data_IF_822554497117
#
_entry.id   IF_822554497117
#
_cell.length_a   1.000
_cell.length_b   1.000
_cell.length_c   1.000
_cell.angle_alpha   90.00
_cell.angle_beta   90.00
_cell.angle_gamma   90.00
#
_symmetry.space_group_name_H-M   'P 1'
#
loop_
_entity.id
_entity.type
_entity.pdbx_description
1 polymer ?
#
# COMPACT_ATOMS: atom_id res chain seq x y z
N UNK A 1 46.69 61.02 -8.95
CA UNK A 1 47.24 60.56 -7.40
C UNK A 1 46.24 60.87 -6.70
N UNK A 2 45.49 60.17 -5.49
CA UNK A 2 44.74 58.89 -6.01
C UNK A 2 43.11 58.70 -5.13
N UNK A 3 42.50 58.73 -5.74
CA UNK A 3 40.88 58.36 -5.03
C UNK A 3 40.64 57.03 -5.53
N UNK A 4 41.65 55.93 -4.96
CA UNK A 4 41.64 54.75 -5.65
C UNK A 4 40.90 53.77 -4.55
N UNK A 5 41.16 54.44 -3.09
CA UNK A 5 41.43 53.04 -2.13
C UNK A 5 40.48 52.50 -0.76
N UNK A 6 39.23 53.38 -1.00
CA UNK A 6 38.09 52.83 -0.69
C UNK A 6 36.73 51.62 -1.00
N UNK A 7 37.17 51.40 -2.16
CA UNK A 7 36.11 50.24 -2.78
C UNK A 7 36.67 48.83 -2.81
N UNK A 8 37.94 48.82 -1.86
CA UNK A 8 38.33 47.38 -1.81
C UNK A 8 37.66 46.23 -0.72
N UNK A 9 36.75 46.62 0.16
CA UNK A 9 36.50 46.18 1.44
C UNK A 9 34.71 45.66 1.41
N UNK A 10 34.02 46.41 0.39
CA UNK A 10 32.68 45.81 -0.12
C UNK A 10 32.39 44.98 -0.95
N UNK A 11 32.82 43.83 -1.46
CA UNK A 11 32.79 42.35 -2.27
C UNK A 11 32.49 41.40 -1.39
N UNK A 12 31.36 41.82 -1.35
CA UNK A 12 30.31 40.28 -0.67
C UNK A 12 31.01 39.37 -1.42
N UNK A 13 31.76 38.17 -0.89
CA UNK A 13 31.72 36.40 -1.35
C UNK A 13 30.37 36.35 -1.36
N UNK A 14 29.18 36.73 -2.43
CA UNK A 14 28.06 36.10 -2.53
C UNK A 14 27.93 35.61 -4.05
N UNK A 15 28.32 33.95 -4.14
CA UNK A 15 28.28 33.55 -5.37
C UNK A 15 26.86 33.88 -6.00
N UNK A 16 26.16 34.66 -7.10
CA UNK A 16 25.13 34.15 -7.69
C UNK A 16 24.91 33.23 -7.71
N UNK A 17 22.88 33.13 -7.21
CA UNK A 17 22.47 32.06 -7.34
C UNK A 17 22.23 31.52 -8.64
N UNK A 18 22.62 31.25 -9.81
CA UNK A 18 22.68 31.28 -11.38
C UNK A 18 24.45 31.24 -11.83
N UNK A 19 25.34 30.97 -10.54
CA UNK A 19 26.41 30.24 -10.50
C UNK A 19 26.88 29.47 -9.75
N UNK A 20 25.99 29.06 -8.37
CA UNK A 20 26.32 28.46 -7.15
C UNK A 20 26.63 27.08 -7.90
N UNK A 21 27.48 26.54 -8.32
CA UNK A 21 28.17 25.25 -8.32
C UNK A 21 28.53 24.32 -7.46
N UNK A 22 27.79 23.52 -6.75
CA UNK A 22 27.63 22.55 -5.82
C UNK A 22 28.62 21.60 -6.75
N UNK A 23 29.88 20.70 -5.53
CA UNK A 23 30.90 19.71 -5.88
C UNK A 23 30.31 18.58 -4.79
N UNK A 24 30.03 17.98 -4.99
CA UNK A 24 29.59 17.20 -6.25
C UNK A 24 27.85 18.12 -6.16
N UNK A 25 27.45 17.60 -7.71
CA UNK A 25 26.13 18.00 -7.97
C UNK A 25 24.78 18.09 -7.23
N UNK A 26 23.92 18.36 -6.32
CA UNK A 26 22.64 18.35 -6.11
C UNK A 26 22.35 17.25 -6.90
N UNK A 27 21.33 16.27 -6.20
CA UNK A 27 20.24 15.23 -8.04
C UNK A 27 19.21 16.82 -8.14
N UNK A 28 18.76 16.87 -9.59
CA UNK A 28 17.96 17.94 -10.18
C UNK A 28 16.40 18.44 -9.17
N UNK A 29 15.82 17.33 -8.25
CA UNK A 29 15.09 17.97 -7.51
C UNK A 29 15.35 18.48 -6.15
N UNK A 30 16.95 18.69 -5.55
CA UNK A 30 16.93 19.55 -4.79
C UNK A 30 17.75 20.70 -5.47
N UNK A 31 18.05 21.04 -6.52
CA UNK A 31 18.55 21.98 -7.24
C UNK A 31 17.30 23.47 -7.25
N UNK A 32 16.26 22.98 -7.61
CA UNK A 32 14.91 24.20 -7.12
C UNK A 32 14.67 24.76 -5.63
N UNK A 33 14.85 23.69 -4.54
CA UNK A 33 14.70 24.13 -3.39
C UNK A 33 15.73 24.59 -2.71
N UNK A 34 17.13 24.16 -3.27
CA UNK A 34 18.28 25.39 -2.69
C UNK A 34 18.18 26.71 -3.23
N UNK A 35 17.76 26.66 -4.56
CA UNK A 35 17.38 28.08 -5.07
C UNK A 35 16.46 28.78 -4.19
N UNK A 36 15.07 28.18 -4.02
CA UNK A 36 14.34 28.89 -2.95
C UNK A 36 14.70 29.18 -1.89
N UNK A 37 15.41 28.54 -1.24
CA UNK A 37 15.96 28.70 0.35
C UNK A 37 17.28 30.04 -0.03
N UNK A 38 18.03 29.97 -0.87
CA UNK A 38 18.49 30.78 -0.95
C UNK A 38 18.27 32.70 -1.31
N UNK A 39 17.07 32.27 -2.40
CA UNK A 39 16.40 33.53 -2.33
C UNK A 39 15.64 33.78 -1.42
N UNK A 40 15.35 33.54 -0.22
CA UNK A 40 14.59 33.55 0.65
C UNK A 40 15.84 34.18 1.82
N UNK A 41 16.80 33.46 1.82
CA UNK A 41 18.01 34.13 2.95
C UNK A 41 18.51 35.78 2.47
N UNK A 42 19.05 35.44 1.13
CA UNK A 42 18.39 36.87 0.49
C UNK A 42 17.96 38.42 0.49
N UNK A 43 16.36 37.80 0.72
CA UNK A 43 15.24 38.67 1.12
C UNK A 43 15.66 38.86 2.41
N UNK A 44 15.72 38.03 3.26
CA UNK A 44 16.14 38.27 4.87
C UNK A 44 16.88 38.80 5.02
N UNK A 45 18.31 38.71 4.79
CA UNK A 45 19.62 39.64 4.85
C UNK A 45 18.80 41.00 4.05
N UNK A 46 18.08 41.19 2.92
CA UNK A 46 18.37 42.51 2.75
C UNK A 46 16.92 43.09 3.21
N UNK A 47 15.93 42.79 3.89
CA UNK A 47 15.25 43.40 3.94
C UNK A 47 14.45 43.76 5.65
N UNK A 48 14.69 42.66 6.32
CA UNK A 48 15.31 42.11 7.65
C UNK A 48 16.59 42.20 8.57
N UNK A 49 17.35 41.62 8.39
CA UNK A 49 18.54 41.75 8.80
C UNK A 49 19.29 43.26 8.81
N UNK A 50 19.72 43.61 7.50
CA UNK A 50 20.01 45.05 7.55
C UNK A 50 19.15 46.19 7.88
N UNK A 51 17.81 46.21 7.93
CA UNK A 51 16.98 46.96 8.44
C UNK A 51 17.28 47.19 10.28
N UNK A 52 17.21 46.24 10.69
CA UNK A 52 17.34 45.66 11.90
C UNK A 52 18.79 46.46 12.83
N UNK A 53 19.92 45.89 11.68
CA UNK A 53 21.44 46.60 12.49
C UNK A 53 21.77 47.81 11.97
N UNK A 54 20.53 48.72 11.40
CA UNK A 54 20.87 50.49 11.11
C UNK A 54 20.10 50.62 12.37
N UNK A 55 19.12 50.16 13.02
CA UNK A 55 18.19 50.73 13.72
C UNK A 55 18.23 50.51 15.49
N UNK A 56 19.15 49.67 16.14
CA UNK A 56 19.75 49.50 17.00
C UNK A 56 18.86 48.96 18.12
N UNK A 57 18.27 48.23 17.58
CA UNK A 57 16.98 47.25 18.14
C UNK A 57 17.30 46.92 19.44
N UNK A 58 16.70 47.54 20.63
CA UNK A 58 17.37 46.76 22.14
C UNK A 58 16.07 45.94 22.31
N UNK A 59 15.59 45.08 21.55
CA UNK A 59 14.57 44.16 22.02
C UNK A 59 15.48 42.39 22.25
N UNK A 60 14.94 41.57 22.98
CA UNK A 60 15.91 40.56 23.59
C UNK A 60 16.26 39.90 22.99
N UNK A 61 15.63 39.57 21.88
CA UNK A 61 15.39 38.69 20.97
C UNK A 61 15.79 39.53 19.49
N UNK A 62 17.50 39.65 18.74
CA UNK A 62 17.66 40.58 17.51
C UNK A 62 17.40 40.02 17.00
N UNK A 63 16.59 40.28 15.41
CA UNK A 63 16.57 39.96 14.06
C UNK A 63 17.66 38.36 13.80
N UNK A 64 17.32 37.79 13.14
CA UNK A 64 18.25 36.36 12.43
C UNK A 64 17.53 35.22 11.76
N UNK A 65 18.96 35.02 11.14
CA UNK A 65 18.26 33.97 9.82
C UNK A 65 18.98 32.31 10.11
N UNK A 66 17.93 31.32 10.73
CA UNK A 66 18.29 30.13 11.23
C UNK A 66 19.03 29.34 10.13
N UNK A 67 18.90 29.38 8.98
CA UNK A 67 18.84 28.60 7.93
C UNK A 67 18.17 28.25 6.90
N UNK A 68 16.65 28.58 7.49
CA UNK A 68 15.65 27.84 6.88
C UNK A 68 14.16 29.14 6.99
N UNK A 69 14.42 29.84 8.10
CA UNK A 69 13.33 31.09 8.33
C UNK A 69 13.98 32.21 8.69
N UNK A 70 13.77 33.37 8.38
CA UNK A 70 14.00 34.51 8.65
C UNK A 70 13.09 35.18 9.68
N UNK A 71 13.62 35.42 10.86
CA UNK A 71 13.27 35.94 12.42
C UNK A 71 13.05 37.41 12.35
N UNK A 72 12.29 38.30 12.62
CA UNK A 72 12.38 39.60 12.57
C UNK A 72 12.60 39.55 14.55
N UNK A 73 12.87 41.25 14.89
CA UNK A 73 13.54 41.04 16.31
C UNK A 73 11.91 40.97 16.98
N UNK A 74 11.99 40.21 18.37
CA UNK A 74 10.91 39.59 19.27
C UNK A 74 10.95 40.25 20.60
N UNK A 75 10.03 40.00 21.02
CA UNK A 75 9.79 40.64 22.87
C UNK A 75 10.10 38.87 23.09
N UNK A 76 10.40 38.76 24.46
CA UNK A 76 10.05 37.66 25.57
C UNK A 76 8.92 37.14 25.03
N UNK A 77 8.71 35.93 24.49
CA UNK A 77 7.52 34.96 24.31
C UNK A 77 7.86 33.94 23.02
N UNK A 78 6.79 33.14 22.57
CA UNK A 78 7.00 32.07 21.91
C UNK A 78 6.74 33.00 20.50
N UNK A 79 7.54 33.04 19.16
CA UNK A 79 7.30 33.22 17.67
C UNK A 79 7.39 32.26 16.92
N UNK A 80 5.89 32.89 16.57
CA UNK A 80 5.10 31.89 15.38
C UNK A 80 5.63 32.13 13.80
N UNK A 81 6.35 31.07 13.28
CA UNK A 81 6.46 32.06 11.64
C UNK A 81 6.16 30.87 10.85
N UNK A 82 5.10 31.26 9.75
CA UNK A 82 4.91 30.73 8.73
C UNK A 82 5.74 29.30 8.24
N UNK A 83 5.79 28.19 8.26
CA UNK A 83 7.04 27.27 7.53
C UNK A 83 7.30 27.68 6.13
N UNK A 84 8.32 27.39 5.80
CA UNK A 84 8.65 27.75 4.20
C UNK A 84 8.52 26.46 3.36
N UNK A 85 7.98 27.17 2.40
CA UNK A 85 7.89 26.22 1.58
C UNK A 85 8.56 24.92 0.74
N UNK A 86 10.11 25.57 1.17
CA UNK A 86 11.25 24.66 0.35
C UNK A 86 11.72 23.63 1.73
N UNK A 87 11.26 23.66 2.73
CA UNK A 87 12.02 22.43 4.08
C UNK A 87 11.95 21.38 3.92
N UNK A 88 10.91 20.81 2.77
CA UNK A 88 10.58 19.77 2.85
C UNK A 88 10.25 19.24 1.22
N UNK A 89 11.18 20.51 0.51
CA UNK A 89 11.15 19.68 -0.91
C UNK A 89 10.11 19.05 -1.95
N UNK A 90 8.90 19.23 -1.62
CA UNK A 90 7.27 18.58 -2.64
C UNK A 90 6.83 20.12 -3.47
N UNK A 91 6.81 19.62 -4.87
CA UNK A 91 6.44 20.71 -5.96
C UNK A 91 5.21 20.66 -5.62
N UNK A 92 4.19 20.05 -5.14
CA UNK A 92 2.81 19.71 -4.76
C UNK A 92 2.35 20.01 -3.56
N UNK A 93 3.32 20.29 -2.25
CA UNK A 93 2.99 20.54 -0.70
C UNK A 93 2.32 22.32 -1.20
N UNK A 94 1.29 22.59 -1.07
CA UNK A 94 0.20 23.60 -0.87
C UNK A 94 1.26 24.21 0.16
N UNK A 95 1.26 25.65 0.34
CA UNK A 95 1.07 26.17 0.89
C UNK A 95 0.39 26.19 2.27
N UNK A 96 0.34 25.78 2.91
CA UNK A 96 -0.28 25.12 3.96
C UNK A 96 -0.08 26.59 5.23
N UNK A 97 -1.17 27.61 4.60
CA UNK A 97 -1.18 28.48 5.60
C UNK A 97 -1.25 28.65 7.28
N UNK A 98 -1.42 27.69 7.44
CA UNK A 98 -1.86 26.77 9.17
C UNK A 98 -0.40 26.57 9.75
N UNK A 99 0.56 26.48 8.95
CA UNK A 99 1.79 25.52 9.70
C UNK A 99 2.63 26.89 9.81
N UNK A 100 2.97 26.56 11.16
CA UNK A 100 4.38 27.54 11.60
C UNK A 100 5.54 26.62 12.20
N UNK A 101 6.47 27.35 12.35
CA UNK A 101 7.33 27.23 13.17
C UNK A 101 7.64 27.68 14.58
N UNK A 102 8.11 27.52 15.34
CA UNK A 102 8.11 27.79 16.70
C UNK A 102 9.39 28.23 17.13
N UNK A 103 9.57 29.48 17.56
CA UNK A 103 10.82 29.79 18.02
C UNK A 103 10.71 30.60 19.22
N UNK A 104 11.72 30.22 20.66
CA UNK A 104 11.29 30.45 22.20
C UNK A 104 12.32 31.92 22.46
N UNK A 105 12.00 33.13 22.44
CA UNK A 105 12.44 34.36 23.13
C UNK A 105 12.31 34.31 24.50
N UNK A 106 13.57 34.45 24.89
CA UNK A 106 14.13 34.62 26.55
C UNK A 106 14.87 35.78 27.07
N UNK A 107 14.62 36.61 27.87
CA UNK A 107 15.05 37.67 28.35
C UNK A 107 16.61 37.87 28.06
N UNK A 108 17.17 36.63 27.73
CA UNK A 108 18.50 36.43 27.42
C UNK A 108 19.17 36.24 25.92
N UNK A 109 17.90 36.53 25.16
CA UNK A 109 18.06 36.27 23.75
C UNK A 109 17.22 35.17 23.29
N UNK A 110 17.51 34.86 22.02
CA UNK A 110 16.82 33.11 21.86
C UNK A 110 17.50 31.84 22.51
N UNK A 111 16.28 31.50 22.44
CA UNK A 111 16.43 29.70 22.79
C UNK A 111 17.75 29.46 22.39
N UNK A 112 18.62 28.42 23.55
CA UNK A 112 19.81 27.20 23.11
C UNK A 112 19.81 26.82 24.07
N UNK A 113 19.43 25.62 23.47
CA UNK A 113 18.88 24.05 24.76
C UNK A 113 19.98 23.30 25.02
N UNK A 114 21.39 23.05 23.94
CA UNK A 114 22.83 22.96 24.41
C UNK A 114 23.47 23.99 24.34
N UNK A 115 23.51 25.45 24.57
CA UNK A 115 23.98 26.28 24.68
C UNK A 115 25.68 26.76 23.18
N UNK A 116 24.93 26.22 22.31
CA UNK A 116 25.95 26.18 20.94
C UNK A 116 25.08 26.53 20.24
N UNK A 117 23.99 26.31 19.74
CA UNK A 117 22.96 26.76 18.97
C UNK A 117 21.54 27.38 19.32
N UNK A 118 21.31 28.39 18.52
CA UNK A 118 20.00 28.78 18.77
C UNK A 118 19.02 27.57 18.33
N UNK A 119 18.15 27.03 18.80
CA UNK A 119 16.98 26.33 18.58
C UNK A 119 15.55 26.98 18.00
N UNK A 120 15.21 25.94 16.32
CA UNK A 120 13.65 26.50 16.45
C UNK A 120 13.45 25.35 16.01
N UNK A 121 12.23 25.02 16.22
CA UNK A 121 10.97 23.94 16.18
C UNK A 121 10.12 23.77 14.93
N UNK A 122 10.28 23.07 13.96
CA UNK A 122 10.37 22.70 13.09
C UNK A 122 9.56 21.54 12.56
N UNK A 123 8.79 21.04 14.00
CA UNK A 123 7.69 19.49 14.00
C UNK A 123 6.33 19.92 13.31
N UNK A 124 6.00 21.60 13.32
CA UNK A 124 4.41 21.86 13.08
C UNK A 124 4.59 21.94 11.58
N UNK A 125 5.66 22.25 10.87
CA UNK A 125 5.87 21.95 9.77
C UNK A 125 5.88 20.46 8.86
N UNK A 126 6.16 20.19 9.58
CA UNK A 126 6.25 18.55 8.98
C UNK A 126 5.25 17.59 9.38
N UNK A 127 4.21 18.18 9.62
CA UNK A 127 2.87 17.48 10.21
C UNK A 127 2.31 16.72 8.79
N UNK A 128 2.24 15.64 8.26
CA UNK A 128 1.69 15.13 7.37
C UNK A 128 0.75 14.54 7.79
N UNK A 129 -0.18 14.61 8.37
CA UNK A 129 -1.19 13.65 9.16
C UNK A 129 -2.26 13.46 7.94
N UNK A 130 -2.07 13.79 6.63
CA UNK A 130 -3.26 13.28 5.95
C UNK A 130 -2.52 11.78 5.05
N UNK A 131 -0.44 12.17 5.24
CA UNK A 131 -0.02 11.16 4.75
C UNK A 131 0.38 10.01 5.92
N UNK A 132 0.32 10.42 6.91
CA UNK A 132 0.11 9.19 8.25
C UNK A 132 -1.36 8.69 8.25
N UNK A 133 -2.48 9.27 8.18
CA UNK A 133 -3.45 8.61 8.11
C UNK A 133 -3.87 7.73 6.86
N UNK A 134 -3.54 7.93 6.24
CA UNK A 134 -3.84 7.09 4.71
C UNK A 134 -2.37 5.73 5.06
N UNK A 135 -1.19 6.05 5.39
CA UNK A 135 -0.69 5.07 5.31
C UNK A 135 -1.05 4.09 6.82
N UNK A 136 -1.73 4.26 7.77
CA UNK A 136 -2.17 3.63 9.20
C UNK A 136 -3.35 2.70 8.86
N UNK A 137 -3.96 3.82 7.60
CA UNK A 137 -5.63 2.98 7.16
C UNK A 137 -5.14 2.39 5.87
N UNK A 138 -4.20 2.11 5.46
CA UNK A 138 -3.76 1.13 4.51
C UNK A 138 -3.25 0.17 5.37
N UNK A 139 -2.28 0.31 5.78
CA UNK A 139 -1.54 -0.75 6.88
C UNK A 139 -3.06 -1.67 7.27
N UNK A 140 -3.91 -1.17 8.19
CA UNK A 140 -5.12 -2.06 9.04
C UNK A 140 -5.70 -2.90 7.63
N UNK A 141 -5.71 -1.84 6.50
CA UNK A 141 -7.15 -2.56 5.71
C UNK A 141 -6.25 -3.68 4.93
N UNK A 142 -4.51 -4.09 4.93
CA UNK A 142 -4.33 -4.98 3.98
C UNK A 142 -4.22 -5.51 5.16
N UNK A 143 -3.29 -5.62 6.07
CA UNK A 143 -2.85 -6.56 7.22
C UNK A 143 -4.63 -7.72 7.38
N UNK A 144 -6.16 -6.96 7.92
CA UNK A 144 -6.64 -7.50 7.46
C UNK A 144 -7.03 -8.49 6.41
N UNK A 145 -7.02 -7.97 5.45
CA UNK A 145 -6.89 -8.86 4.11
C UNK A 145 -6.28 -9.57 4.14
N UNK A 146 -5.11 -9.48 4.26
CA UNK A 146 -3.79 -10.96 4.56
C UNK A 146 -4.34 -12.09 5.09
N UNK A 147 -4.82 -11.73 6.13
CA UNK A 147 -5.54 -12.69 7.48
C UNK A 147 -6.70 -13.44 6.92
N UNK A 148 -7.76 -13.17 6.16
CA UNK A 148 -8.63 -13.46 5.70
C UNK A 148 -8.12 -14.25 4.39
N UNK A 149 -7.20 -14.08 3.35
CA UNK A 149 -7.16 -14.09 2.40
C UNK A 149 -6.23 -15.69 2.24
N UNK A 150 -5.09 -15.73 3.31
CA UNK A 150 -4.40 -17.03 3.54
C UNK A 150 -5.04 -18.05 3.79
N UNK A 151 -5.75 -17.86 4.20
CA UNK A 151 -7.03 -19.54 4.78
C UNK A 151 -7.76 -19.44 3.37
N UNK A 152 -8.36 -18.56 2.94
CA UNK A 152 -9.11 -18.74 1.61
C UNK A 152 -8.39 -19.65 0.57
N UNK A 153 -7.64 -18.71 0.54
CA UNK A 153 -6.35 -19.79 -0.46
C UNK A 153 -5.80 -20.93 -0.42
N UNK A 154 -5.74 -21.67 0.78
CA UNK A 154 -4.97 -22.67 1.30
C UNK A 154 -6.32 -23.60 1.48
N UNK A 155 -7.61 -22.93 1.52
CA UNK A 155 -9.02 -23.93 1.62
C UNK A 155 -9.07 -24.22 -0.20
N UNK A 156 -9.26 -23.30 -0.84
CA UNK A 156 -9.21 -23.57 -2.38
C UNK A 156 -8.02 -24.39 -2.89
N UNK A 157 -7.10 -24.54 -2.81
CA UNK A 157 -6.05 -25.72 -2.74
C UNK A 157 -6.05 -26.93 -2.02
N UNK A 158 -6.75 -27.22 -0.93
CA UNK A 158 -6.50 -28.54 -0.21
C UNK A 158 -7.71 -29.14 -0.69
N UNK A 159 -9.44 -29.25 -0.84
CA UNK A 159 -9.94 -29.98 -1.20
C UNK A 159 -10.10 -29.95 -2.61
N UNK A 160 -9.61 -31.16 -2.67
CA UNK A 160 -9.77 -32.38 -4.73
C UNK A 160 -10.69 -31.81 -5.05
N UNK A 161 -12.30 -31.80 -4.65
CA UNK A 161 -13.75 -31.42 -5.68
C UNK A 161 -13.11 -29.69 -6.39
N UNK A 162 -12.90 -29.05 -5.64
CA UNK A 162 -12.88 -27.55 -5.55
C UNK A 162 -12.11 -27.45 -6.45
N UNK A 163 -10.72 -28.12 -5.90
CA UNK A 163 -8.90 -27.34 -6.70
C UNK A 163 -9.61 -27.79 -8.33
N UNK A 164 -9.83 -28.80 -8.58
CA UNK A 164 -10.12 -29.33 -9.71
C UNK A 164 -11.33 -28.99 -10.96
N UNK A 165 -12.00 -27.90 -9.99
CA UNK A 165 -13.17 -26.91 -10.98
C UNK A 165 -12.60 -25.76 -11.58
N UNK A 166 -12.73 -25.71 -12.71
CA UNK A 166 -12.03 -24.38 -13.60
C UNK A 166 -12.84 -22.85 -12.70
N UNK A 167 -13.90 -23.02 -12.30
CA UNK A 167 -14.53 -21.95 -12.01
C UNK A 167 -13.41 -21.44 -10.57
N UNK A 168 -13.11 -22.72 -9.57
CA UNK A 168 -12.39 -22.04 -8.52
C UNK A 168 -11.07 -22.23 -8.66
N UNK A 169 -10.80 -22.66 -9.92
CA UNK A 169 -8.81 -22.35 -10.10
C UNK A 169 -8.74 -20.62 -10.91
N UNK A 170 -9.56 -20.11 -11.33
CA UNK A 170 -9.36 -18.95 -11.19
C UNK A 170 -10.06 -17.91 -10.13
N UNK A 171 -10.80 -18.34 -9.56
CA UNK A 171 -10.75 -17.58 -7.84
C UNK A 171 -9.65 -17.52 -7.41
N UNK A 172 -9.13 -19.12 -7.21
CA UNK A 172 -7.89 -19.39 -6.36
C UNK A 172 -6.61 -18.18 -6.99
N UNK A 173 -6.70 -17.72 -8.40
CA UNK A 173 -5.54 -17.24 -8.86
C UNK A 173 -5.89 -15.80 -8.81
N UNK A 174 -7.09 -15.48 -8.74
CA UNK A 174 -7.52 -13.96 -8.06
C UNK A 174 -6.94 -13.88 -6.49
N UNK A 175 -7.48 -14.58 -5.63
CA UNK A 175 -6.67 -14.06 -4.64
C UNK A 175 -5.44 -14.52 -4.40
N UNK A 176 -4.50 -15.19 -5.00
CA UNK A 176 -3.57 -15.38 -4.70
C UNK A 176 -3.19 -13.90 -5.35
N UNK A 177 -3.48 -13.29 -6.27
CA UNK A 177 -3.10 -12.00 -7.01
C UNK A 177 -3.26 -10.92 -6.03
N UNK A 178 -3.92 -11.09 -5.30
CA UNK A 178 -4.72 -9.87 -4.28
C UNK A 178 -4.14 -10.21 -2.94
N UNK A 179 -3.49 -11.58 -2.60
CA UNK A 179 -2.82 -11.57 -1.16
C UNK A 179 -0.96 -11.31 -1.72
N UNK A 180 -1.01 -11.87 -2.61
CA UNK A 180 0.81 -11.26 -3.37
C UNK A 180 0.86 -9.40 -2.95
N UNK A 181 -0.24 -9.23 -3.76
CA UNK A 181 -0.13 -7.38 -3.40
C UNK A 181 -0.25 -7.01 -1.83
N UNK A 182 -1.30 -7.61 -1.29
CA UNK A 182 -1.37 -7.02 -0.21
C UNK A 182 -0.16 -7.81 0.84
N UNK A 183 0.87 -8.65 0.48
CA UNK A 183 1.90 -8.95 1.22
C UNK A 183 3.35 -8.41 0.66
N UNK A 184 3.44 -7.68 -0.36
CA UNK A 184 4.30 -6.64 -0.82
C UNK A 184 3.89 -5.29 -0.20
N UNK A 185 2.68 -5.08 -0.41
CA UNK A 185 2.24 -4.08 0.25
C UNK A 185 2.87 -3.17 1.73
N UNK A 186 2.22 -4.54 2.76
CA UNK A 186 3.05 -5.08 4.25
C UNK A 186 4.25 -4.35 4.32
N UNK A 187 5.01 -5.06 3.38
CA UNK A 187 7.06 -5.48 3.47
C UNK A 187 6.99 -4.20 2.71
N UNK A 188 6.30 -3.94 2.01
CA UNK A 188 6.86 -2.22 1.76
C UNK A 188 6.92 -1.10 2.61
N UNK A 189 5.74 -1.03 3.24
CA UNK A 189 5.40 -0.06 4.59
C UNK A 189 6.64 -0.28 5.44
N UNK A 190 6.63 -1.27 5.91
CA UNK A 190 7.61 -1.47 7.12
C UNK A 190 9.25 -1.53 6.82
N UNK A 191 9.20 -2.01 5.96
CA UNK A 191 10.88 -1.78 5.24
C UNK A 191 11.13 -1.30 4.98
N UNK A 192 10.55 -0.01 4.01
CA UNK A 192 10.95 1.32 3.71
C UNK A 192 10.33 2.51 4.38
N UNK A 193 8.94 2.54 4.61
CA UNK A 193 8.24 3.74 4.35
C UNK A 193 8.07 4.51 5.77
N UNK A 194 8.28 3.26 6.99
CA UNK A 194 7.66 3.56 8.74
C UNK A 194 8.95 4.94 9.07
N UNK A 195 8.96 5.11 10.01
CA UNK A 195 9.92 6.09 10.63
C UNK A 195 10.57 4.94 11.16
N UNK A 196 12.06 5.15 11.06
CA UNK A 196 13.30 4.42 11.39
C UNK A 196 13.40 2.88 10.16
N UNK A 197 12.58 2.94 9.20
CA UNK A 197 12.49 1.59 8.72
C UNK A 197 14.22 1.25 7.82
N UNK A 198 14.86 -0.17 8.27
CA UNK A 198 15.67 -0.51 8.31
C UNK A 198 16.36 -0.31 6.76
N UNK A 199 15.38 -0.29 5.73
CA UNK A 199 16.06 -0.45 4.73
C UNK A 199 15.42 1.30 3.77
N UNK A 200 15.23 2.30 5.06
CA UNK A 200 14.88 3.25 4.25
C UNK A 200 16.33 4.76 3.65
N UNK A 201 17.28 4.18 4.18
CA UNK A 201 18.46 4.92 3.32
C UNK A 201 18.74 3.86 1.81
N UNK A 202 18.39 2.92 1.11
CA UNK A 202 18.30 2.36 -0.15
C UNK A 202 17.25 3.20 -0.74
N UNK A 203 16.00 4.07 0.05
CA UNK A 203 14.97 4.50 -0.64
C UNK A 203 16.10 5.78 -1.59
N UNK A 204 16.79 6.44 -0.66
CA UNK A 204 17.72 7.55 -0.42
C UNK A 204 18.34 7.51 -1.66
N UNK A 205 19.63 6.41 -1.52
CA UNK A 205 20.37 6.00 -2.58
C UNK A 205 19.50 5.15 -3.54
N UNK A 206 18.56 5.22 -3.98
CA UNK A 206 17.98 4.84 -5.44
C UNK A 206 18.65 3.85 -5.78
N UNK A 207 18.72 2.22 -4.87
CA UNK A 207 19.07 1.15 -5.09
C UNK A 207 18.47 0.22 -6.24
N UNK A 208 19.13 -0.26 -7.01
CA UNK A 208 18.25 -1.22 -7.78
C UNK A 208 17.29 -2.12 -7.22
N UNK A 209 17.46 -2.93 -6.08
CA UNK A 209 16.60 -3.44 -5.00
C UNK A 209 15.06 -2.60 -5.08
N UNK A 210 15.44 -1.85 -4.49
CA UNK A 210 13.71 -0.93 -4.47
C UNK A 210 13.14 -0.51 -5.60
N UNK A 211 14.03 -0.18 -6.72
CA UNK A 211 13.20 -0.25 -7.77
C UNK A 211 12.61 -1.31 -8.15
N UNK A 212 13.17 -2.06 -8.36
CA UNK A 212 13.05 -3.37 -8.65
C UNK A 212 11.53 -4.13 -7.98
N UNK A 213 11.72 -3.71 -6.41
CA UNK A 213 10.72 -3.98 -5.44
C UNK A 213 9.33 -3.04 -5.50
N UNK A 214 9.35 -1.91 -6.05
CA UNK A 214 8.41 -0.95 -5.77
C UNK A 214 7.93 -1.12 -7.33
N UNK A 215 8.72 -1.62 -8.32
CA UNK A 215 8.18 -1.71 -9.71
C UNK A 215 7.11 -3.26 -9.35
N UNK A 216 7.66 -4.30 -8.92
CA UNK A 216 7.11 -5.26 -8.81
C UNK A 216 5.39 -5.22 -8.32
N UNK A 217 5.35 -4.16 -7.20
CA UNK A 217 4.47 -4.11 -6.07
C UNK A 217 3.37 -3.05 -6.93
N UNK A 218 3.58 -2.29 -7.14
CA UNK A 218 3.10 -0.85 -7.92
C UNK A 218 2.27 -1.16 -9.13
N UNK A 219 3.29 -1.77 -10.07
CA UNK A 219 3.13 -2.16 -11.34
C UNK A 219 2.56 -3.27 -11.80
N UNK A 220 3.59 -4.33 -11.61
CA UNK A 220 3.09 -5.10 -11.97
C UNK A 220 1.89 -6.45 -11.32
N UNK A 221 2.20 -6.75 -9.99
CA UNK A 221 1.09 -6.85 -9.26
C UNK A 221 -0.12 -6.33 -9.19
N UNK A 222 -0.54 -5.21 -9.16
CA UNK A 222 -1.55 -4.27 -10.10
C UNK A 222 -2.14 -4.62 -10.55
N UNK A 223 -1.50 -5.19 -11.77
CA UNK A 223 -2.18 -4.90 -13.31
C UNK A 223 -2.28 -6.54 -13.80
N UNK A 224 -1.37 -7.06 -13.05
CA UNK A 224 -1.98 -8.86 -12.91
C UNK A 224 -3.38 -9.21 -11.89
N UNK A 225 -3.50 -8.25 -10.97
CA UNK A 225 -4.96 -8.16 -10.37
C UNK A 225 -5.76 -7.76 -11.42
N UNK A 226 -6.09 -6.49 -11.76
CA UNK A 226 -6.63 -6.66 -12.65
C UNK A 226 -7.14 -7.25 -13.99
N UNK A 227 -5.91 -7.80 -14.39
CA UNK A 227 -5.97 -9.33 -15.24
C UNK A 227 -6.71 -10.11 -15.28
N UNK A 228 -6.46 -10.38 -13.42
CA UNK A 228 -7.38 -11.62 -12.94
C UNK A 228 -8.93 -11.37 -12.40
N UNK A 229 -9.11 -10.19 -12.54
CA UNK A 229 -10.60 -9.85 -12.55
C UNK A 229 -11.29 -9.70 -13.53
N UNK A 230 -10.52 -8.98 -14.76
CA UNK A 230 -10.91 -9.66 -16.34
C UNK A 230 -11.31 -10.97 -16.54
N UNK A 231 -10.50 -11.74 -16.10
CA UNK A 231 -10.52 -13.55 -16.59
C UNK A 231 -12.06 -13.90 -16.02
N UNK A 232 -12.13 -13.42 -14.90
CA UNK A 232 -12.68 -13.83 -14.09
C UNK A 232 -14.59 -13.33 -14.84
N UNK A 233 -14.76 -12.23 -15.03
CA UNK A 233 -15.54 -11.57 -15.71
C UNK A 233 -16.06 -12.10 -17.20
N UNK A 234 -15.04 -12.41 -17.95
CA UNK A 234 -15.00 -13.16 -19.15
C UNK A 234 -15.30 -14.43 -19.05
N UNK A 235 -14.68 -14.89 -18.44
CA UNK A 235 -15.38 -16.63 -18.01
C UNK A 235 -16.57 -16.72 -17.64
N UNK A 236 -16.93 -15.73 -16.44
CA UNK A 236 -18.58 -15.73 -16.22
C UNK A 236 -19.35 -15.24 -16.91
N UNK A 237 -18.77 -14.48 -17.81
CA UNK A 237 -20.10 -13.88 -19.29
C UNK A 237 -20.12 -14.59 -20.11
N UNK A 238 -19.27 -15.70 -20.47
CA UNK A 238 -18.88 -16.88 -21.43
C UNK A 238 -20.04 -18.45 -20.72
N UNK A 239 -19.59 -18.38 -19.27
CA UNK A 239 -20.88 -19.30 -19.15
C UNK A 239 -21.95 -19.26 -18.98
N UNK A 240 -22.59 -17.63 -19.02
CA UNK A 240 -23.75 -17.54 -19.04
C UNK A 240 -24.39 -17.74 -20.69
N UNK A 241 -23.41 -17.37 -21.85
CA UNK A 241 -23.69 -17.61 -23.15
C UNK A 241 -23.77 -19.16 -23.18
N UNK A 242 -22.82 -19.80 -23.11
CA UNK A 242 -22.64 -21.49 -23.51
C UNK A 242 -23.64 -22.09 -22.69
N UNK A 243 -24.08 -21.11 -21.33
CA UNK A 243 -25.59 -22.09 -21.00
C UNK A 243 -26.40 -22.05 -21.94
N UNK A 244 -26.61 -21.34 -22.39
CA UNK A 244 -27.11 -21.64 -23.63
C UNK A 244 -26.85 -22.09 -25.28
N UNK A 245 -25.68 -22.20 -25.31
CA UNK A 245 -24.94 -23.36 -26.60
C UNK A 245 -24.02 -23.89 -26.11
N UNK A 246 -23.85 -25.31 -26.00
CA UNK A 246 -23.03 -26.18 -25.92
C UNK A 246 -21.37 -25.96 -26.73
N UNK A 247 -20.67 -25.43 -25.60
CA UNK A 247 -18.92 -25.50 -26.74
C UNK A 247 -18.35 -26.15 -25.87
N UNK A 248 -17.11 -26.43 -26.54
CA UNK A 248 -16.12 -27.30 -25.85
C UNK A 248 -15.06 -26.57 -25.08
N UNK A 249 -14.71 -27.28 -23.97
CA UNK A 249 -12.43 -27.62 -24.50
C UNK A 249 -12.01 -26.68 -23.70
N UNK A 250 -12.21 -25.38 -23.31
CA UNK A 250 -10.95 -24.81 -22.94
C UNK A 250 -10.25 -24.79 -21.95
N UNK A 251 -9.07 -24.60 -22.08
CA UNK A 251 -7.38 -24.96 -21.17
C UNK A 251 -7.49 -23.69 -20.40
N UNK A 252 -7.53 -23.93 -18.82
CA UNK A 252 -6.96 -23.43 -18.16
C UNK A 252 -5.89 -23.14 -17.99
N UNK A 253 -4.71 -23.55 -18.28
CA UNK A 253 -3.42 -23.03 -18.95
C UNK A 253 -3.51 -21.81 -19.38
N UNK A 254 -4.11 -21.48 -20.64
CA UNK A 254 -3.54 -20.15 -21.53
C UNK A 254 -4.41 -18.96 -20.79
N UNK A 255 -5.73 -19.18 -19.68
CA UNK A 255 -5.78 -18.00 -18.80
C UNK A 255 -4.17 -17.67 -17.75
N UNK A 256 -3.93 -18.92 -17.21
CA UNK A 256 -2.76 -18.49 -16.29
C UNK A 256 -1.88 -18.06 -17.24
N UNK A 257 -0.99 -18.00 -18.25
CA UNK A 257 0.01 -17.64 -19.01
C UNK A 257 -0.30 -16.57 -19.43
N UNK A 258 -1.70 -15.98 -19.94
CA UNK A 258 -1.94 -14.84 -20.14
C UNK A 258 -1.92 -13.63 -19.11
N UNK A 259 -2.40 -14.16 -17.98
CA UNK A 259 -3.09 -12.91 -16.86
C UNK A 259 -1.59 -12.61 -15.93
N UNK A 260 -0.87 -13.35 -15.77
CA UNK A 260 0.59 -13.57 -15.34
C UNK A 260 1.22 -12.51 -16.22
N UNK A 261 1.37 -13.66 -17.91
CA UNK A 261 2.40 -13.04 -18.51
C UNK A 261 2.15 -12.58 -19.31
N UNK A 262 1.02 -11.84 -19.68
CA UNK A 262 0.98 -10.28 -20.58
C UNK A 262 1.14 -8.70 -19.38
N UNK A 263 1.01 -8.99 -17.69
CA UNK A 263 1.01 -8.02 -17.22
C UNK A 263 2.85 -7.90 -17.25
N UNK A 264 3.55 -9.11 -17.11
CA UNK A 264 4.70 -8.94 -16.71
C UNK A 264 5.70 -8.46 -17.89
N UNK A 265 5.43 -8.75 -19.18
CA UNK A 265 5.80 -8.48 -20.30
C UNK A 265 5.84 -6.78 -20.30
N UNK A 266 4.95 -6.17 -19.89
CA UNK A 266 4.36 -4.77 -20.02
C UNK A 266 5.27 -4.29 -19.12
N UNK A 267 5.01 -4.50 -17.72
CA UNK A 267 5.51 -4.23 -16.75
C UNK A 267 7.29 -4.34 -16.85
N UNK A 268 7.95 -5.38 -17.52
CA UNK A 268 9.04 -5.29 -17.88
C UNK A 268 9.78 -4.46 -18.83
N UNK A 269 9.28 -4.07 -19.89
CA UNK A 269 9.38 -3.00 -20.99
C UNK A 269 9.43 -1.26 -20.13
N UNK A 270 8.46 -1.27 -19.13
CA UNK A 270 8.34 -0.06 -18.64
C UNK A 270 9.09 0.13 -17.83
N UNK A 271 10.01 -0.66 -17.47
CA UNK A 271 10.84 -0.83 -16.23
C UNK A 271 11.94 -0.14 -16.71
N UNK A 272 12.53 -0.55 -18.31
CA UNK A 272 13.60 -0.97 -19.11
C UNK A 272 13.35 0.96 -19.54
N UNK A 273 12.20 1.14 -20.37
CA UNK A 273 12.24 2.58 -20.82
C UNK A 273 12.50 3.39 -19.69
N UNK A 274 11.64 3.27 -18.64
CA UNK A 274 11.63 4.14 -17.47
C UNK A 274 13.52 4.51 -16.81
N UNK A 275 13.39 3.23 -16.99
CA UNK A 275 15.25 3.22 -16.28
C UNK A 275 16.49 3.90 -17.31
N UNK A 276 15.85 4.29 -18.55
CA UNK A 276 16.29 4.77 -19.80
C UNK A 276 16.37 6.32 -20.17
N UNK A 277 15.18 6.98 -19.50
CA UNK A 277 14.50 7.97 -19.51
C UNK A 277 14.39 9.00 -18.74
N UNK A 278 14.28 8.29 -17.52
CA UNK A 278 13.26 8.88 -16.33
C UNK A 278 14.43 8.53 -14.97
N UNK A 279 15.45 8.14 -14.35
CA UNK A 279 15.81 7.59 -13.39
C UNK A 279 15.48 8.82 -12.05
N UNK A 280 14.52 9.29 -12.00
CA UNK A 280 14.38 9.95 -11.04
C UNK A 280 14.45 9.38 -9.38
N UNK A 281 15.19 9.95 -8.52
CA UNK A 281 15.74 8.76 -7.46
C UNK A 281 14.41 8.60 -6.40
N UNK A 282 14.61 7.97 -5.29
CA UNK A 282 13.76 7.49 -4.33
C UNK A 282 12.89 6.35 -4.95
N UNK A 283 13.47 5.42 -5.38
CA UNK A 283 12.71 4.03 -6.21
C UNK A 283 12.00 4.04 -7.21
N UNK A 284 11.58 4.94 -7.93
CA UNK A 284 10.37 4.78 -8.52
C UNK A 284 8.81 5.07 -7.67
N UNK A 285 9.18 5.09 -6.40
CA UNK A 285 7.82 5.09 -5.88
C UNK A 285 6.68 6.58 -6.45
N UNK A 286 7.18 7.53 -7.00
CA UNK A 286 6.68 8.43 -7.41
C UNK A 286 6.27 8.31 -9.32
N UNK A 287 5.22 8.78 -9.52
CA UNK A 287 4.95 8.56 -10.88
C UNK A 287 6.52 9.37 -12.10
N UNK A 288 6.74 8.84 -13.05
CA UNK A 288 7.93 9.86 -13.66
C UNK A 288 7.08 10.79 -14.35
N UNK A 289 8.15 12.00 -14.00
CA UNK A 289 8.21 13.04 -15.13
C UNK A 289 7.42 12.98 -16.39
N UNK A 290 7.99 12.02 -16.87
CA UNK A 290 7.38 12.13 -18.61
C UNK A 290 6.24 10.89 -18.36
N UNK A 291 5.13 11.75 -19.07
CA UNK A 291 3.66 11.11 -18.69
C UNK A 291 3.54 10.16 -19.45
N UNK A 292 3.61 10.25 -20.93
CA UNK A 292 3.73 8.55 -21.70
C UNK A 292 4.81 8.10 -21.17
N UNK A 293 5.80 7.89 -20.50
CA UNK A 293 6.04 6.23 -19.87
C UNK A 293 5.22 5.73 -19.16
N UNK A 294 4.27 6.39 -18.20
CA UNK A 294 3.50 6.28 -17.12
C UNK A 294 2.03 5.55 -17.84
N UNK A 295 2.08 6.30 -18.79
CA UNK A 295 0.45 5.64 -19.73
C UNK A 295 0.81 4.53 -20.35
N UNK A 296 2.02 3.86 -20.53
CA UNK A 296 2.05 2.40 -20.73
C UNK A 296 1.74 1.63 -19.92
N UNK A 297 1.31 2.27 -18.89
CA UNK A 297 1.13 1.01 -17.18
C UNK A 297 -0.30 1.47 -17.58
N UNK A 298 -1.02 2.53 -17.46
CA UNK A 298 -2.10 3.43 -17.04
C UNK A 298 -3.16 2.95 -18.17
N UNK A 299 -2.79 2.86 -19.43
CA UNK A 299 -3.74 2.87 -20.73
C UNK A 299 -4.18 1.13 -20.58
N UNK A 300 -3.54 0.11 -20.25
CA UNK A 300 -3.72 -1.29 -20.51
C UNK A 300 -4.19 -1.47 -19.12
N UNK A 301 -4.38 -0.61 -18.04
CA UNK A 301 -5.17 -1.01 -17.07
C UNK A 301 -6.75 -0.02 -16.92
N UNK A 302 -6.93 0.95 -17.48
CA UNK A 302 -7.84 1.38 -17.96
C UNK A 302 -8.67 0.86 -18.52
N UNK A 303 -8.31 0.13 -19.79
CA UNK A 303 -9.03 -0.55 -20.91
C UNK A 303 -9.49 -1.93 -20.05
N UNK A 304 -9.23 -2.47 -19.50
CA UNK A 304 -9.50 -3.96 -18.58
C UNK A 304 -10.24 -3.58 -17.95
N UNK A 305 -10.12 -2.71 -16.94
CA UNK A 305 -11.02 -1.68 -15.78
C UNK A 305 -12.34 -1.60 -17.07
N UNK A 306 -12.28 -1.08 -17.74
CA UNK A 306 -13.30 -0.34 -18.72
C UNK A 306 -14.22 -1.97 -19.16
N UNK A 307 -13.86 -2.52 -19.60
CA UNK A 307 -13.98 -4.18 -20.21
C UNK A 307 -14.78 -4.58 -19.29
N UNK A 308 -13.81 -4.67 -17.72
CA UNK A 308 -14.85 -4.84 -16.64
C UNK A 308 -16.31 -4.36 -15.88
N UNK A 309 -16.29 -3.09 -16.04
CA UNK A 309 -17.87 -2.68 -16.31
C UNK A 309 -18.77 -3.12 -17.20
N UNK A 310 -18.00 -3.12 -18.60
CA UNK A 310 -18.96 -3.41 -19.53
C UNK A 310 -19.88 -4.60 -19.57
N UNK A 311 -18.79 -5.50 -18.84
CA UNK A 311 -19.15 -7.24 -18.74
C UNK A 311 -20.05 -7.28 -17.72
N UNK A 312 -19.83 -6.29 -16.57
CA UNK A 312 -20.98 -6.68 -15.26
C UNK A 312 -21.74 -5.85 -15.89
N UNK A 313 -22.16 -4.88 -16.57
CA UNK A 313 -23.25 -4.18 -17.02
C UNK A 313 -23.84 -5.36 -17.59
N UNK A 314 -23.43 -5.99 -18.92
CA UNK A 314 -23.82 -6.82 -19.56
C UNK A 314 -24.44 -8.22 -18.59
N UNK A 315 -23.81 -8.95 -17.57
CA UNK A 315 -24.08 -9.63 -16.79
C UNK A 315 -25.32 -9.45 -15.66
N UNK A 316 -25.24 -8.41 -15.15
CA UNK A 316 -26.65 -7.76 -14.51
C UNK A 316 -27.79 -7.40 -15.20
N UNK A 317 -27.65 -6.95 -17.02
CA UNK A 317 -28.59 -7.16 -17.39
C UNK A 317 -29.12 -8.50 -17.40
N UNK A 318 -28.41 -9.30 -17.95
CA UNK A 318 -28.95 -11.25 -18.15
C UNK A 318 -29.10 -11.22 -16.81
N UNK A 319 -29.14 -10.91 -15.76
CA UNK A 319 -29.57 -11.35 -14.43
C UNK A 319 -30.80 -11.17 -14.05
N UNK A 320 -31.30 -9.83 -14.50
CA UNK A 320 -32.26 -9.47 -14.34
C UNK A 320 -33.58 -9.86 -15.50
N UNK A 321 -32.95 -9.70 -16.78
CA UNK A 321 -33.93 -10.35 -17.57
C UNK A 321 -34.27 -11.22 -17.33
N UNK A 322 -33.70 -12.51 -16.76
CA UNK A 322 -33.26 -14.27 -16.33
C UNK A 322 -34.90 -13.90 -15.21
N UNK A 323 -34.49 -12.68 -14.22
CA UNK A 323 -35.51 -12.58 -13.26
C UNK A 323 -37.26 -12.41 -13.91
N UNK A 324 -36.95 -11.19 -14.45
CA UNK A 324 -38.19 -10.37 -15.22
C UNK A 324 -39.14 -11.84 -16.00
N UNK A 325 -38.59 -12.59 -16.70
CA UNK A 325 -38.81 -13.90 -17.44
C UNK A 325 -39.92 -14.83 -16.64
N UNK A 326 -39.51 -14.89 -15.28
CA UNK A 326 -39.94 -16.26 -14.59
C UNK A 326 -41.41 -15.63 -13.32
N UNK A 327 -42.72 -15.65 -14.17
CA UNK A 327 -43.64 -15.08 -13.41
C UNK A 327 -43.86 -15.35 -12.42
N UNK A 328 -43.18 -16.82 -11.81
CA UNK A 328 -43.35 -17.27 -10.15
C UNK A 328 -42.72 -16.63 -9.22
N UNK A 329 -41.63 -15.63 -9.65
CA UNK A 329 -40.55 -15.52 -9.26
C UNK A 329 -40.86 -14.21 -7.71
N UNK A 330 -41.09 -14.58 -6.71
CA UNK A 330 -41.93 -13.85 -5.29
C UNK A 330 -40.87 -12.70 -5.05
N UNK A 331 -41.11 -11.72 -4.69
CA UNK A 331 -40.34 -10.34 -3.74
C UNK A 331 -39.10 -10.65 -3.31
N UNK A 332 -38.90 -11.54 -2.87
CA UNK A 332 -38.24 -12.57 -1.85
C UNK A 332 -37.09 -12.80 -2.78
N UNK A 333 -36.75 -13.27 -4.00
CA UNK A 333 -35.63 -13.88 -4.99
C UNK A 333 -35.36 -13.00 -5.67
N UNK A 334 -36.18 -11.27 -5.65
CA UNK A 334 -35.68 -10.35 -6.65
C UNK A 334 -34.55 -9.70 -5.70
N UNK A 335 -34.64 -9.28 -4.29
CA UNK A 335 -33.87 -9.60 -3.56
C UNK A 335 -32.66 -9.85 -3.33
N UNK A 336 -32.96 -11.55 -3.15
CA UNK A 336 -31.40 -12.50 -3.36
C UNK A 336 -30.64 -12.15 -4.50
N UNK A 337 -31.34 -11.87 -5.80
CA UNK A 337 -30.71 -11.54 -7.24
C UNK A 337 -30.09 -10.31 -7.07
N UNK A 338 -30.70 -9.07 -6.63
CA UNK A 338 -30.02 -8.10 -6.54
C UNK A 338 -28.75 -7.79 -5.19
N UNK A 339 -28.84 -8.79 -4.24
CA UNK A 339 -27.76 -8.86 -3.60
C UNK A 339 -26.72 -9.53 -4.18
N UNK A 340 -26.77 -10.87 -5.11
CA UNK A 340 -25.73 -11.12 -5.74
C UNK A 340 -25.10 -9.80 -6.89
N UNK A 341 -25.63 -9.95 -7.56
CA UNK A 341 -25.39 -8.43 -8.08
C UNK A 341 -24.24 -7.61 -7.72
N UNK A 342 -24.50 -7.10 -6.59
CA UNK A 342 -24.09 -6.49 -5.82
C UNK A 342 -22.71 -7.10 -5.18
N UNK A 343 -22.98 -8.54 -4.57
CA UNK A 343 -21.89 -9.34 -4.93
C UNK A 343 -20.57 -9.51 -5.40
N UNK A 344 -21.19 -8.81 -6.93
CA UNK A 344 -20.17 -9.00 -8.21
C UNK A 344 -19.73 -8.05 -8.61
N UNK A 345 -19.93 -7.16 -7.74
CA UNK A 345 -19.01 -5.67 -7.57
C UNK A 345 -17.46 -5.66 -7.42
N UNK A 346 -17.11 -6.29 -5.96
CA UNK A 346 -15.98 -6.29 -5.33
C UNK A 346 -14.89 -7.43 -6.38
N UNK A 347 -15.72 -8.45 -7.34
CA UNK A 347 -15.02 -9.32 -7.88
C UNK A 347 -14.37 -8.90 -8.82
N UNK A 348 -15.13 -8.11 -9.63
CA UNK A 348 -14.86 -7.51 -11.24
C UNK A 348 -13.93 -5.90 -10.80
N UNK A 349 -13.94 -5.60 -9.29
CA UNK A 349 -13.07 -4.44 -9.06
C UNK A 349 -13.48 -3.19 -9.38
N UNK A 350 -14.50 -3.00 -9.91
CA UNK A 350 -15.33 -1.94 -10.36
C UNK A 350 -15.18 -0.95 -9.76
N UNK A 351 -15.35 -1.12 -8.42
CA UNK A 351 -15.04 0.01 -6.88
C UNK A 351 -13.61 0.87 -6.92
N UNK A 352 -12.59 -0.05 -7.85
CA UNK A 352 -11.21 0.85 -8.51
C UNK A 352 -11.35 1.81 -9.63
N UNK A 353 -12.89 1.84 -10.30
CA UNK A 353 -12.65 3.12 -11.19
C UNK A 353 -12.51 4.58 -10.44
N UNK A 354 -13.44 3.79 -8.91
CA UNK A 354 -13.81 5.19 -8.20
C UNK A 354 -12.45 5.72 -7.81
N UNK A 355 -11.04 5.03 -7.43
CA UNK A 355 -9.58 5.34 -7.36
C UNK A 355 -8.96 6.11 -8.18
N UNK A 356 -9.54 5.80 -9.65
CA UNK A 356 -8.43 7.27 -10.79
C UNK A 356 -8.80 8.21 -10.73
N UNK A 357 -9.61 9.09 -9.95
CA UNK A 357 -9.69 10.29 -9.68
C UNK A 357 -9.26 10.87 -8.11
N UNK A 358 -8.53 11.35 -8.51
CA UNK A 358 -7.88 11.96 -7.08
C UNK A 358 -7.86 13.12 -6.56
N UNK A 359 -9.26 12.94 -5.93
CA UNK A 359 -9.64 14.30 -5.48
C UNK A 359 -8.16 14.43 -3.51
N UNK A 360 -7.85 15.85 -4.22
CA UNK A 360 -7.59 15.76 -3.08
C UNK A 360 -7.63 16.60 -1.53
N UNK A 361 -8.55 15.33 -1.35
CA UNK A 361 -8.94 15.25 0.61
C UNK A 361 -8.58 14.28 1.14
N UNK A 362 -8.55 14.77 2.13
CA UNK A 362 -7.64 13.21 3.34
C UNK A 362 -8.44 12.40 3.58
N UNK A 363 -9.99 12.84 3.58
CA UNK A 363 -10.73 11.37 3.78
C UNK A 363 -10.98 10.67 2.27
N UNK A 364 -11.11 11.25 1.32
CA UNK A 364 -11.20 10.46 -0.02
C UNK A 364 -9.75 9.51 -0.10
N UNK A 365 -8.95 10.28 0.08
CA UNK A 365 -7.84 9.85 0.24
C UNK A 365 -7.31 8.19 0.97
N UNK A 366 -7.92 8.53 2.34
CA UNK A 366 -8.17 7.72 3.51
C UNK A 366 -9.05 6.71 2.63
N UNK A 367 -10.67 6.84 2.24
CA UNK A 367 -11.09 5.92 1.89
C UNK A 367 -10.75 5.40 0.64
N UNK A 368 -10.21 5.87 -0.13
CA UNK A 368 -9.51 5.30 -1.21
C UNK A 368 -8.20 4.01 -1.21
N UNK A 369 -7.89 4.22 0.03
CA UNK A 369 -6.77 3.39 0.23
C UNK A 369 -7.56 2.33 1.15
N UNK A 370 -8.38 2.43 2.06
CA UNK A 370 -8.76 1.31 2.33
C UNK A 370 -9.45 0.30 2.07
N UNK A 371 -10.28 1.22 0.51
CA UNK A 371 -11.46 0.71 -0.59
C UNK A 371 -10.46 -0.61 -0.97
N UNK A 372 -9.39 -0.20 -1.30
CA UNK A 372 -8.30 -0.69 -2.41
C UNK A 372 -7.48 -1.94 -1.47
N UNK A 373 -7.20 -1.62 0.37
CA UNK A 373 -6.68 -2.55 1.00
C UNK A 373 -7.46 -3.60 1.08
N UNK A 374 -9.16 -3.07 1.16
CA UNK A 374 -10.01 -4.40 2.07
C UNK A 374 -10.87 -5.35 0.66
N UNK A 375 -9.94 -4.67 -0.92
CA UNK A 375 -10.77 -5.83 -1.56
C UNK A 375 -10.42 -7.31 -1.86
N UNK A 376 -9.25 -7.52 -1.28
CA UNK A 376 -9.18 -9.09 -1.29
C UNK A 376 -9.43 -9.82 -0.24
N UNK A 377 -10.30 -8.69 1.09
CA UNK A 377 -10.94 -9.45 2.48
C UNK A 377 -12.56 -9.25 1.77
N UNK A 378 -13.26 -8.75 0.87
CA UNK A 378 -14.32 -9.04 0.33
C UNK A 378 -14.63 -9.90 -0.64
N UNK A 379 -14.00 -10.14 -1.21
CA UNK A 379 -13.32 -11.22 -3.13
C UNK A 379 -13.93 -12.57 -2.18
N UNK A 380 -12.53 -12.74 -0.78
CA UNK A 380 -12.55 -14.11 -0.02
C UNK A 380 -14.13 -14.30 0.58
N UNK A 381 -14.42 -13.18 1.15
CA UNK A 381 -15.88 -13.45 1.83
C UNK A 381 -16.95 -14.20 0.58
N UNK A 382 -16.66 -13.26 -0.43
CA UNK A 382 -18.16 -14.20 -1.48
C UNK A 382 -17.71 -15.08 -1.96
N UNK A 383 -16.04 -15.05 -2.52
CA UNK A 383 -16.02 -16.39 -3.09
C UNK A 383 -15.60 -17.74 -2.43
N UNK A 384 -14.69 -17.61 -1.20
CA UNK A 384 -14.47 -18.61 -0.37
C UNK A 384 -15.78 -18.95 0.86
N UNK A 385 -15.90 -18.13 1.40
CA UNK A 385 -16.26 -17.92 2.57
C UNK A 385 -17.95 -18.39 2.72
N UNK A 386 -18.56 -17.17 1.70
CA UNK A 386 -19.96 -17.23 1.08
C UNK A 386 -20.17 -18.37 0.71
N UNK A 387 -19.44 -19.05 0.36
CA UNK A 387 -20.08 -20.53 -1.07
C UNK A 387 -20.02 -21.69 0.17
N UNK A 388 -21.21 -21.63 -0.98
CA UNK A 388 -22.18 -23.08 0.22
C UNK A 388 -21.31 -24.20 -0.61
N UNK A 389 -20.80 -24.49 -1.60
CA UNK A 389 -19.74 -25.43 -1.77
C UNK A 389 -18.75 -25.60 -1.66
N UNK A 390 -18.17 -24.97 -0.93
CA UNK A 390 -16.71 -24.52 -0.14
C UNK A 390 -17.11 -25.06 1.37
N UNK A 391 -18.36 -24.34 1.79
CA UNK A 391 -18.49 -24.54 3.07
C UNK A 391 -19.37 -26.22 3.57
N UNK A 392 -20.07 -26.45 2.42
CA UNK A 392 -20.21 -28.25 2.45
C UNK A 392 -18.88 -28.94 2.60
N UNK A 393 -17.73 -28.96 1.81
CA UNK A 393 -16.64 -29.07 1.87
C UNK A 393 -15.83 -29.67 3.31
N UNK A 394 -15.76 -28.07 3.41
CA UNK A 394 -15.16 -28.08 4.96
C UNK A 394 -15.96 -28.77 6.11
N UNK A 395 -17.20 -29.10 5.73
CA UNK A 395 -17.97 -29.14 6.80
C UNK A 395 -18.25 -31.13 6.64
N UNK A 396 -17.64 -31.40 5.65
CA UNK A 396 -17.78 -32.84 5.34
C UNK A 396 -16.32 -33.61 5.79
N UNK A 397 -15.35 -32.52 5.57
CA UNK A 397 -14.13 -32.61 5.76
C UNK A 397 -13.47 -32.94 7.66
N UNK A 398 -14.35 -31.82 8.22
CA UNK A 398 -14.41 -31.61 9.61
C UNK A 398 -15.51 -33.09 10.73
N UNK A 399 -16.11 -33.49 9.63
CA UNK A 399 -17.00 -34.72 10.16
C UNK A 399 -16.13 -35.86 9.97
N UNK A 400 -14.80 -35.92 9.19
CA UNK A 400 -14.39 -37.37 8.89
C UNK A 400 -13.44 -37.32 9.80
N UNK A 401 -12.95 -35.61 9.65
CA UNK A 401 -11.70 -35.73 11.08
C UNK A 401 -11.67 -35.67 12.29
N UNK A 402 -13.48 -35.49 12.56
CA UNK A 402 -13.39 -35.83 14.16
C UNK A 402 -13.75 -37.66 14.29
N UNK A 403 -14.36 -37.81 13.44
CA UNK A 403 -14.35 -39.06 13.61
C UNK A 403 -12.99 -40.31 13.76
N UNK A 404 -11.97 -39.29 12.73
CA UNK A 404 -11.17 -40.25 12.49
C UNK A 404 -10.37 -39.94 14.35
N UNK A 405 -10.10 -38.70 14.50
CA UNK A 405 -10.01 -38.56 15.93
C UNK A 405 -10.30 -39.39 17.17
N UNK A 406 -11.98 -39.99 17.03
CA UNK A 406 -12.43 -40.60 17.88
C UNK A 406 -12.12 -41.58 18.05
N UNK A 407 -11.89 -42.24 16.14
CA UNK A 407 -11.10 -43.77 16.21
C UNK A 407 -9.91 -44.35 16.73
N UNK A 408 -9.13 -43.06 16.76
CA UNK A 408 -7.87 -43.11 17.45
C UNK A 408 -7.63 -43.30 18.82
N UNK A 409 -8.55 -41.98 19.48
CA UNK A 409 -8.98 -42.43 20.88
C UNK A 409 -9.61 -43.71 21.24
N UNK A 410 -10.39 -44.31 20.53
CA UNK A 410 -10.83 -45.45 20.51
C UNK A 410 -9.74 -46.78 20.44
N UNK A 411 -8.76 -46.78 19.29
CA UNK A 411 -7.67 -47.69 19.41
C UNK A 411 -6.83 -47.97 20.64
N UNK A 412 -6.29 -46.55 21.07
CA UNK A 412 -5.40 -46.13 22.26
C UNK A 412 -6.50 -46.67 23.90
N UNK A 413 -7.88 -46.51 23.62
CA UNK A 413 -8.07 -47.12 24.78
C UNK A 413 -8.23 -48.73 24.59
N UNK A 414 -8.43 -49.20 24.14
CA UNK A 414 -8.35 -50.77 23.61
C UNK A 414 -6.83 -51.21 23.97
N UNK A 415 -5.58 -50.87 23.31
CA UNK A 415 -4.59 -51.09 23.50
C UNK A 415 -4.49 -50.74 25.04
N UNK A 416 -4.38 -49.59 25.71
CA UNK A 416 -4.50 -50.18 27.15
C UNK A 416 -5.12 -50.73 27.71
N UNK A 417 -6.18 -51.54 27.66
CA UNK A 417 -7.22 -52.22 28.18
C UNK A 417 -6.25 -54.23 28.12
N UNK A 418 -5.52 -53.72 27.13
CA UNK A 418 -5.13 -55.39 26.56
C UNK A 418 -3.67 -55.22 27.02
N UNK A 419 -3.06 -54.31 27.52
CA UNK A 419 -2.10 -54.43 28.07
C UNK A 419 -2.25 -54.21 29.62
N UNK A 420 -3.14 -53.66 30.08
CA UNK A 420 -3.33 -53.85 31.89
C UNK A 420 -3.78 -55.74 32.31
N UNK A 421 -4.84 -56.10 30.70
CA UNK A 421 -5.08 -57.42 31.26
C UNK A 421 -4.47 -58.65 31.14
N UNK A 422 -3.07 -58.50 29.62
CA UNK A 422 -1.96 -58.79 30.22
C UNK A 422 -1.22 -58.84 31.39
N UNK A 423 -1.46 -58.03 32.33
CA UNK A 423 -0.45 -57.93 33.60
C UNK A 423 -1.36 -58.56 34.56
N UNK A 424 -2.71 -58.42 34.49
CA UNK A 424 -3.65 -59.17 35.50
C UNK A 424 -3.33 -60.91 34.88
N UNK A 425 -3.34 -61.20 34.16
CA UNK A 425 -2.95 -62.73 33.67
C UNK A 425 -1.57 -63.39 34.19
N UNK A 426 -0.81 -62.69 34.55
CA UNK A 426 0.47 -62.86 34.76
C UNK A 426 0.59 -63.19 35.84
N UNK A 427 -0.50 -63.40 37.12
CA UNK A 427 -0.98 -64.15 38.21
C UNK A 427 -1.60 -65.13 38.61
N UNK A 428 -0.45 -66.00 38.75
CA UNK A 428 -1.04 -66.71 40.38
C UNK A 428 0.34 -67.02 40.72
N UNK A 429 0.49 -66.98 41.68
CA UNK A 429 1.79 -67.80 42.62
C UNK A 429 1.25 -69.01 42.92
N UNK A 430 1.69 -70.13 42.45
CA UNK A 430 1.42 -71.37 43.03
C UNK A 430 2.44 -72.11 44.25
N UNK A 431 1.65 -71.68 45.58
CA UNK A 431 2.14 -72.40 46.80
C UNK A 431 2.37 -73.80 46.62
N UNK A 432 3.58 -73.95 46.36
CA UNK A 432 3.97 -75.55 46.66
C UNK A 432 3.38 -75.86 47.81
N UNK A 433 3.28 -76.92 48.18
CA UNK A 433 2.98 -77.91 49.58
C UNK A 433 3.69 -79.11 49.22
N UNK A 434 4.87 -79.25 50.10
CA UNK A 434 5.45 -80.64 49.94
C UNK A 434 4.65 -81.30 50.65
N UNK A 435 4.44 -82.85 49.95
CA UNK A 435 4.27 -83.97 50.35
C UNK A 435 5.28 -85.08 50.23
N UNK A 436 5.67 -85.53 51.60
CA UNK A 436 6.78 -86.63 52.00
C UNK A 436 5.41 -87.57 51.95
N UNK A 437 6.50 -88.72 51.40
CA UNK A 437 6.61 -90.21 51.61
C UNK A 437 5.25 -91.11 50.81
#
# INVERSE_FOLDING_TARGET
MDFGDLRFWLRSRITPLNQLVLDPPLPYHFELIVKDCCSAARYCCRNTLVKYHHRRDESPCPATWDGWNCFDSADEGMVNKQCPNYIYGGSNIKADYDRHSKKQCNAGGWELPDGLKEHTDYTGCMQNDDAQAKLIAGVIAYSLSVVFLLPAVVALGFFRPIRKSPMFILHRQLLISCLLYGVFYLCSTTFFVVSFAPLSGQVFENHIFCRVFFSVQLRYLRMTNFSWMLAEAVYLFRLLQTAQHSTDGETMNDYKIACWGVPGVITMIYFIVRGMNDDTGMCWIENSSNAWVEWMIFAPSLLAMGVNLLLLAVVVIILVNKIRCDPHLERIQYTKAVRGAVMLIPVFGVQQLLTIYRIPNTYYQVADQSLNGLQGLFVSLIVCYSNKTVRECFTKWRSTYQEKATLHTECRQRMSIQESGRLILKSPQVTTEHVQL
#
